data_IF_275374717951
#
_entry.id   IF_275374717951
#
_cell.length_a   1.000
_cell.length_b   1.000
_cell.length_c   1.000
_cell.angle_alpha   90.00
_cell.angle_beta   90.00
_cell.angle_gamma   90.00
#
_symmetry.space_group_name_H-M   'P 1'
#
loop_
_entity.id
_entity.type
_entity.pdbx_description
1 polymer ?
#
# COMPACT_ATOMS: atom_id res chain seq x y z
N UNK A 1 22.43 -4.93 -3.51
CA UNK A 1 22.23 -4.25 -4.36
C UNK A 1 20.81 -3.88 -4.92
N UNK A 2 19.65 -4.41 -4.15
CA UNK A 2 18.22 -3.99 -4.03
C UNK A 2 17.74 -3.41 -3.12
N UNK A 3 18.58 -3.41 -1.64
CA UNK A 3 18.26 -3.21 -0.83
C UNK A 3 18.49 -1.29 -0.53
N UNK A 4 18.93 -0.96 -1.54
CA UNK A 4 19.11 0.47 -1.53
C UNK A 4 18.10 1.52 -2.19
N UNK A 5 17.45 0.44 -3.37
CA UNK A 5 16.41 1.14 -4.00
C UNK A 5 14.96 1.09 -3.27
N UNK A 6 14.82 -0.11 -2.46
CA UNK A 6 13.74 -0.35 -1.74
C UNK A 6 14.01 0.56 -0.72
N UNK A 7 14.96 0.80 0.16
CA UNK A 7 15.56 1.62 1.21
C UNK A 7 14.42 3.29 1.05
N UNK A 8 15.48 3.82 -0.13
CA UNK A 8 15.18 4.79 -1.01
C UNK A 8 13.25 5.35 -0.87
N UNK A 9 13.28 4.09 -1.53
CA UNK A 9 11.47 4.40 -1.92
C UNK A 9 10.54 4.35 -0.85
N UNK A 10 11.16 3.08 0.61
CA UNK A 10 10.64 3.66 2.18
C UNK A 10 11.13 5.22 2.95
N UNK A 11 12.28 5.54 2.15
CA UNK A 11 12.20 7.07 2.70
C UNK A 11 11.60 7.78 1.96
N UNK A 12 11.09 7.66 0.30
CA UNK A 12 10.53 8.92 -0.31
C UNK A 12 9.09 8.50 -0.04
N UNK A 13 8.32 7.50 0.65
CA UNK A 13 7.33 6.74 1.45
C UNK A 13 6.72 8.41 2.49
N UNK A 14 7.91 8.28 3.21
CA UNK A 14 7.61 8.38 4.44
C UNK A 14 7.84 10.17 4.60
N UNK A 15 8.35 10.32 3.74
CA UNK A 15 8.47 12.15 3.18
C UNK A 15 7.24 13.14 2.90
N UNK A 16 6.92 11.44 1.82
CA UNK A 16 5.16 12.06 0.52
C UNK A 16 3.90 12.25 1.92
N UNK A 17 4.43 10.91 2.76
CA UNK A 17 2.92 11.10 3.93
C UNK A 17 3.20 12.20 5.28
N UNK A 18 4.45 12.48 5.26
CA UNK A 18 4.34 13.58 6.55
C UNK A 18 4.63 14.79 5.43
N UNK A 19 4.86 15.15 4.67
CA UNK A 19 5.32 16.09 3.34
C UNK A 19 3.54 17.17 3.37
N UNK A 20 2.62 16.62 2.66
CA UNK A 20 1.71 16.64 1.57
C UNK A 20 0.56 16.78 2.22
N UNK A 21 0.18 15.90 3.19
CA UNK A 21 -0.99 16.17 3.81
C UNK A 21 -2.10 15.22 3.31
N UNK A 22 -1.57 14.20 2.31
CA UNK A 22 -2.34 13.19 1.36
C UNK A 22 -2.82 12.25 2.29
N UNK A 23 -4.02 12.09 2.29
CA UNK A 23 -4.21 10.57 2.81
C UNK A 23 -3.51 9.10 2.71
N UNK A 24 -3.50 8.46 3.66
CA UNK A 24 -2.27 7.68 3.65
C UNK A 24 -2.40 7.01 2.71
N UNK A 25 -3.90 6.69 2.07
CA UNK A 25 -4.67 5.79 1.31
C UNK A 25 -3.61 6.06 -0.17
N UNK A 26 -3.39 7.08 -0.22
CA UNK A 26 -3.59 7.11 -1.65
C UNK A 26 -2.13 8.04 -2.10
N UNK A 27 -1.32 8.00 -0.85
CA UNK A 27 0.09 8.38 -0.67
C UNK A 27 0.74 6.42 -0.69
N UNK A 28 -0.07 5.76 -0.22
CA UNK A 28 0.41 4.03 -0.80
C UNK A 28 0.18 3.67 -2.69
N UNK A 29 -0.66 4.20 -2.90
CA UNK A 29 -0.78 3.86 -4.20
C UNK A 29 0.18 4.28 -5.07
N UNK A 30 0.57 5.50 -4.95
CA UNK A 30 1.60 6.76 -5.95
C UNK A 30 2.84 6.00 -5.27
N UNK A 31 3.24 6.16 -3.99
CA UNK A 31 4.69 6.04 -3.92
C UNK A 31 4.65 4.01 -4.61
N UNK A 32 3.51 3.57 -4.44
CA UNK A 32 4.18 2.38 -5.02
C UNK A 32 4.37 2.10 -6.41
N UNK A 33 3.39 2.91 -7.24
CA UNK A 33 3.61 3.14 -8.94
C UNK A 33 5.01 3.54 -8.95
N UNK A 34 5.58 4.68 -8.40
CA UNK A 34 6.70 5.35 -8.53
C UNK A 34 7.94 4.45 -8.14
N UNK A 35 8.16 3.72 -6.86
CA UNK A 35 9.15 2.90 -6.49
C UNK A 35 8.96 1.63 -7.10
N UNK A 36 7.91 1.64 -7.84
CA UNK A 36 7.43 -0.25 -8.66
C UNK A 36 8.04 -0.05 -9.90
N UNK A 37 8.23 0.86 -10.41
CA UNK A 37 8.87 1.99 -11.76
C UNK A 37 9.97 1.52 -11.53
N UNK A 38 10.56 2.28 -10.53
CA UNK A 38 12.14 2.25 -9.99
C UNK A 38 13.09 1.35 -9.69
N UNK A 39 11.91 0.58 -9.47
CA UNK A 39 12.62 -1.00 -8.81
C UNK A 39 12.72 -1.91 -9.84
N UNK A 40 12.15 -1.54 -11.55
CA UNK A 40 12.21 -2.41 -12.46
C UNK A 40 11.62 -4.11 -12.19
N UNK A 41 11.48 -4.04 -10.93
CA UNK A 41 10.25 -5.67 -10.72
C UNK A 41 9.20 -5.66 -11.56
N UNK A 42 8.86 -6.23 -12.19
CA UNK A 42 7.67 -6.71 -12.85
C UNK A 42 6.71 -5.93 -12.38
N UNK A 43 5.57 -5.17 -13.30
CA UNK A 43 4.53 -4.92 -12.91
C UNK A 43 3.58 -5.64 -11.92
N UNK A 44 3.54 -7.05 -12.23
CA UNK A 44 2.65 -7.53 -11.92
C UNK A 44 3.14 -7.88 -10.04
N UNK A 45 4.91 -7.85 -9.77
CA UNK A 45 4.59 -8.33 -8.60
C UNK A 45 5.07 -6.79 -7.41
N UNK A 46 4.66 -5.29 -8.24
CA UNK A 46 4.40 -3.96 -7.84
C UNK A 46 2.89 -3.93 -7.31
N UNK A 47 1.88 -4.42 -8.01
CA UNK A 47 0.63 -4.96 -8.06
C UNK A 47 0.24 -5.64 -7.21
N UNK A 48 0.97 -6.83 -6.89
CA UNK A 48 0.57 -8.10 -6.05
C UNK A 48 0.62 -7.31 -4.70
N UNK A 49 2.18 -6.57 -4.53
CA UNK A 49 2.18 -5.97 -2.83
C UNK A 49 1.45 -4.91 -2.34
N UNK A 50 0.72 -3.89 -3.49
CA UNK A 50 -0.15 -2.95 -3.47
C UNK A 50 -1.48 -3.91 -3.09
N UNK A 51 -2.10 -4.79 -3.73
CA UNK A 51 -3.22 -5.57 -3.49
C UNK A 51 -2.91 -6.49 -2.13
N UNK A 52 -1.91 -6.68 -1.47
CA UNK A 52 -2.06 -7.73 -0.36
C UNK A 52 -1.60 -6.32 0.68
N UNK A 53 -1.57 -5.47 0.72
CA UNK A 53 -1.16 -4.33 1.76
C UNK A 53 -2.97 -3.79 2.01
N UNK A 54 -3.60 -3.20 0.70
CA UNK A 54 -4.53 -2.92 0.43
C UNK A 54 -5.82 -3.91 1.41
N UNK A 55 -5.34 -4.91 0.73
CA UNK A 55 -6.64 -6.14 0.99
C UNK A 55 -6.15 -6.65 1.80
N UNK A 56 -4.82 -6.93 2.93
CA UNK A 56 -5.49 -7.23 3.90
C UNK A 56 -5.71 -5.87 4.67
N UNK A 57 -5.77 -4.94 4.94
CA UNK A 57 -6.45 -3.65 5.74
C UNK A 57 -8.40 -3.87 4.94
N UNK A 58 -8.52 -3.72 3.89
CA UNK A 58 -10.15 -4.03 3.26
C UNK A 58 -10.44 -4.98 3.87
N UNK A 59 -9.92 -5.99 4.10
CA UNK A 59 -10.24 -7.63 4.27
C UNK A 59 -10.43 -8.11 5.53
N UNK A 60 -9.62 -7.27 6.74
CA UNK A 60 -9.96 -7.39 8.09
C UNK A 60 -11.61 -6.39 8.14
N UNK A 61 -11.92 -4.97 7.72
CA UNK A 61 -12.68 -4.24 7.44
C UNK A 61 -13.84 -5.40 7.30
N UNK A 62 -13.58 -5.76 6.14
CA UNK A 62 -15.14 -6.37 5.39
C UNK A 62 -15.14 -8.08 5.98
N UNK A 63 -14.25 -8.33 6.85
CA UNK A 63 -14.58 -9.85 7.78
C UNK A 63 -15.13 -9.22 9.08
N UNK A 64 -14.59 -7.80 9.81
CA UNK A 64 -15.27 -7.67 10.81
C UNK A 64 -17.12 -6.94 10.20
N UNK A 65 -17.25 -6.01 9.08
CA UNK A 65 -18.76 -5.37 8.36
C UNK A 65 -18.94 -6.68 8.39
N UNK A 66 -18.85 -8.03 7.66
CA UNK A 66 -19.48 -8.69 7.27
C UNK A 66 -20.05 -9.78 8.67
N UNK A 67 -19.31 -9.64 9.94
CA UNK A 67 -19.91 -10.04 11.34
C UNK A 67 -20.52 -9.79 11.82
N UNK A 68 -20.00 -8.23 11.98
CA UNK A 68 -21.36 -6.84 12.22
C UNK A 68 -22.76 -7.34 11.78
N UNK A 69 -23.21 -7.27 10.64
CA UNK A 69 -23.98 -7.62 9.66
C UNK A 69 -24.89 -9.31 10.63
N UNK A 70 -23.82 -9.85 10.50
CA UNK A 70 -24.52 -11.69 10.83
C UNK A 70 -24.98 -11.28 12.30
N UNK A 71 -24.39 -10.66 12.94
CA UNK A 71 -25.39 -10.44 14.36
C UNK A 71 -26.09 -9.58 14.70
N UNK A 72 -26.15 -8.36 13.57
CA UNK A 72 -27.70 -7.78 13.75
C UNK A 72 -29.15 -8.22 13.14
N UNK A 73 -28.75 -9.74 12.38
CA UNK A 73 -30.33 -10.88 12.88
C UNK A 73 -30.35 -11.50 13.62
#
# INVERSE_FOLDING_TARGET
MPLIIIAAGVALLLVLMIGFKVNGFIALVLVAAVVGFAEGMGAQDVLHSIQNGIGGTLGGLAMILGLARCWED
#
